data_IF_343250260307
#
_entry.id   IF_343250260307
#
_cell.length_a   1.000
_cell.length_b   1.000
_cell.length_c   1.000
_cell.angle_alpha   90.00
_cell.angle_beta   90.00
_cell.angle_gamma   90.00
#
_symmetry.space_group_name_H-M   'P 1'
#
loop_
_entity.id
_entity.type
_entity.pdbx_description
1 polymer ?
#
# COMPACT_ATOMS: atom_id res chain seq x y z
N UNK A 1 -3.11 3.24 9.76
CA UNK A 1 -3.23 4.71 10.21
C UNK A 1 -4.77 5.30 9.65
N UNK A 2 -4.95 6.72 10.32
CA UNK A 2 -6.68 7.59 9.72
C UNK A 2 -6.35 7.35 8.27
N UNK A 3 -7.90 7.41 8.00
CA UNK A 3 -8.25 7.81 6.47
C UNK A 3 -8.04 9.56 6.84
N UNK A 4 -8.11 9.72 4.86
CA UNK A 4 -7.68 11.42 4.65
C UNK A 4 -8.63 11.98 5.53
N UNK A 5 -8.53 13.14 5.76
CA UNK A 5 -10.02 14.29 6.17
C UNK A 5 -11.18 14.81 5.13
N UNK A 6 -10.36 14.90 3.83
CA UNK A 6 -11.41 15.57 2.83
C UNK A 6 -11.13 14.87 1.50
N UNK A 7 -11.72 14.42 0.74
CA UNK A 7 -11.86 13.60 -0.44
C UNK A 7 -11.76 14.70 -1.39
N UNK A 8 -10.58 14.40 -2.48
CA UNK A 8 -10.63 15.29 -3.62
C UNK A 8 -11.12 15.25 -5.05
N UNK A 9 -11.93 14.01 -4.89
CA UNK A 9 -12.58 13.35 -5.68
C UNK A 9 -11.88 12.60 -7.03
N UNK A 10 -10.58 12.67 -6.97
CA UNK A 10 -8.88 12.74 -7.93
C UNK A 10 -9.41 11.06 -7.98
N UNK A 11 -8.80 10.22 -8.45
CA UNK A 11 -8.58 8.99 -8.58
C UNK A 11 -7.20 8.41 -9.33
N UNK A 12 -6.68 7.80 -8.55
CA UNK A 12 -5.51 7.55 -9.05
C UNK A 12 -4.90 5.54 -8.55
N UNK A 13 -4.48 5.03 -10.37
CA UNK A 13 -4.13 3.84 -10.25
C UNK A 13 -2.69 3.74 -10.08
N UNK A 14 -2.15 2.82 -9.29
CA UNK A 14 -1.03 2.54 -9.00
C UNK A 14 -0.33 1.15 -9.72
N UNK A 15 0.48 0.87 -10.31
CA UNK A 15 1.12 -1.20 -10.86
C UNK A 15 1.97 -1.07 -10.29
N UNK A 16 2.10 -2.35 -9.56
CA UNK A 16 3.29 -2.74 -8.75
C UNK A 16 2.62 -2.40 -7.25
N UNK A 17 2.59 -3.34 -6.12
CA UNK A 17 2.71 -3.12 -4.37
C UNK A 17 3.95 -3.21 -3.85
N UNK A 18 5.17 -2.86 -4.41
CA UNK A 18 6.79 -2.84 -3.56
C UNK A 18 6.89 -1.52 -2.94
N UNK A 19 7.85 -1.20 -2.53
CA UNK A 19 7.72 -0.16 -1.59
C UNK A 19 7.68 0.77 -1.93
N UNK A 20 8.15 1.53 -3.33
CA UNK A 20 8.48 2.41 -4.26
C UNK A 20 6.20 2.71 -4.36
N UNK A 21 5.36 1.80 -4.26
CA UNK A 21 4.17 2.30 -4.56
C UNK A 21 3.40 2.16 -3.44
N UNK A 22 3.58 1.51 -2.45
CA UNK A 22 2.90 1.49 -0.90
C UNK A 22 3.13 3.01 -0.54
N UNK A 23 4.46 3.87 -0.87
CA UNK A 23 5.01 5.27 -0.15
C UNK A 23 4.19 6.35 -1.31
N UNK A 24 4.02 5.93 -2.61
CA UNK A 24 3.01 6.55 -3.39
C UNK A 24 1.48 6.49 -2.68
N UNK A 25 0.76 5.47 -2.50
CA UNK A 25 -0.43 5.24 -2.10
C UNK A 25 -0.51 5.64 -0.80
N UNK A 26 0.34 5.56 0.19
CA UNK A 26 0.03 6.77 1.19
C UNK A 26 0.15 8.32 0.92
N UNK A 27 0.89 8.52 0.40
CA UNK A 27 1.16 10.50 0.20
C UNK A 27 -0.62 10.56 -0.71
N UNK A 28 -1.26 9.83 -1.93
CA UNK A 28 -1.73 10.08 -2.53
C UNK A 28 -2.87 9.97 -1.68
N UNK A 29 -3.19 8.94 -0.99
CA UNK A 29 -4.43 8.76 -0.21
C UNK A 29 -4.63 9.73 1.03
N UNK A 30 -3.03 10.58 2.03
CA UNK A 30 -3.28 11.10 2.74
C UNK A 30 -3.89 12.58 2.12
N UNK A 31 -3.51 12.80 0.70
CA UNK A 31 -3.74 13.94 0.21
C UNK A 31 -4.94 13.97 -0.42
N UNK A 32 -6.15 12.74 -0.06
CA UNK A 32 -7.59 12.79 -0.07
C UNK A 32 -8.10 12.33 -1.54
N UNK A 33 -6.96 11.61 -2.64
CA UNK A 33 -7.11 10.85 -3.55
C UNK A 33 -7.62 9.87 -3.29
N UNK A 34 -8.57 8.92 -3.60
CA UNK A 34 -8.50 7.62 -4.20
C UNK A 34 -7.66 6.52 -4.84
N UNK A 35 -7.52 5.76 -3.91
CA UNK A 35 -5.97 4.87 -4.79
C UNK A 35 -6.49 3.95 -4.97
N UNK A 36 -6.03 3.05 -5.86
CA UNK A 36 -6.07 1.53 -6.12
C UNK A 36 -4.75 1.17 -6.40
N UNK A 37 -3.85 -0.08 -5.61
CA UNK A 37 -3.31 -0.64 -6.18
C UNK A 37 -3.06 -1.72 -6.85
N UNK A 38 -2.47 -2.19 -8.16
CA UNK A 38 -2.85 -3.60 -8.60
C UNK A 38 -1.37 -3.99 -8.74
N UNK A 39 -1.31 -5.45 -8.37
CA UNK A 39 0.02 -6.50 -8.48
C UNK A 39 -0.47 -8.12 -8.81
N UNK A 40 0.50 -8.23 -9.43
CA UNK A 40 0.63 -9.50 -9.91
C UNK A 40 0.45 -10.70 -8.25
N UNK A 41 1.19 -10.20 -7.82
CA UNK A 41 1.37 -11.33 -6.49
C UNK A 41 0.56 -10.89 -5.63
N UNK A 42 0.29 -12.17 -5.06
CA UNK A 42 -1.17 -11.89 -4.25
C UNK A 42 -1.26 -11.24 -2.86
N UNK A 43 -0.13 -11.23 -2.30
CA UNK A 43 0.34 -9.92 -1.14
C UNK A 43 0.86 -9.06 -1.82
N UNK A 44 0.77 -8.10 -0.96
CA UNK A 44 1.42 -6.33 -1.37
C UNK A 44 2.30 -6.32 -0.22
N UNK A 45 3.65 -5.96 -1.25
CA UNK A 45 4.68 -5.66 -0.03
C UNK A 45 5.92 -5.74 -1.14
N UNK A 46 5.78 -6.36 -2.27
CA UNK A 46 6.72 -6.63 -3.62
C UNK A 46 8.15 -7.29 -3.09
N UNK A 47 9.24 -7.18 -3.11
CA UNK A 47 10.08 -7.63 -2.76
C UNK A 47 10.39 -7.80 -1.21
N UNK A 48 9.96 -7.04 -0.37
CA UNK A 48 9.89 -6.92 0.75
C UNK A 48 9.14 -8.54 1.42
N UNK A 49 8.37 -9.09 0.72
CA UNK A 49 7.35 -10.00 1.01
C UNK A 49 8.09 -11.39 0.25
N UNK A 50 8.54 -11.14 -0.72
CA UNK A 50 8.67 -12.15 -1.34
C UNK A 50 10.37 -12.59 -1.57
N UNK A 51 11.06 -11.95 -1.41
CA UNK A 51 12.50 -12.05 -2.07
C UNK A 51 13.40 -11.79 -0.86
N UNK A 52 12.92 -11.10 0.64
CA UNK A 52 13.91 -10.76 1.54
C UNK A 52 13.52 -12.27 2.78
N UNK A 53 14.68 -12.50 3.35
CA UNK A 53 14.40 -13.79 4.55
C UNK A 53 13.46 -12.87 5.46
N UNK A 54 12.84 -13.67 5.98
CA UNK A 54 11.92 -13.66 7.36
C UNK A 54 12.89 -13.24 8.38
N UNK A 55 13.77 -13.76 8.79
CA UNK A 55 14.97 -13.42 9.97
C UNK A 55 15.44 -11.86 9.84
N UNK A 56 15.28 -11.44 8.19
CA UNK A 56 15.99 -9.71 8.16
C UNK A 56 14.93 -8.87 7.75
N UNK A 57 13.74 -9.50 7.12
CA UNK A 57 12.41 -8.73 6.91
C UNK A 57 11.09 -9.63 7.47
N UNK A 58 10.82 -10.01 8.94
CA UNK A 58 9.50 -10.08 9.54
C UNK A 58 8.18 -9.82 8.41
N UNK A 59 7.67 -11.11 8.01
CA UNK A 59 6.24 -10.55 6.82
C UNK A 59 5.18 -10.02 7.48
N UNK A 60 4.82 -10.39 9.14
CA UNK A 60 4.07 -9.70 9.98
C UNK A 60 4.10 -8.71 9.79
N UNK A 61 5.69 -7.70 9.81
CA UNK A 61 5.87 -6.10 9.74
C UNK A 61 5.14 -6.00 8.95
N UNK A 62 5.51 -6.29 6.94
CA UNK A 62 4.93 -5.50 6.13
C UNK A 62 3.28 -5.96 5.50
N UNK A 63 2.79 -7.18 6.32
CA UNK A 63 1.29 -7.28 6.35
C UNK A 63 0.61 -5.84 7.33
N UNK A 64 1.26 -5.55 8.66
CA UNK A 64 0.60 -4.67 9.57
C UNK A 64 1.39 -3.50 8.81
N UNK A 65 2.43 -3.30 8.21
CA UNK A 65 2.34 -1.61 7.15
C UNK A 65 0.93 -1.65 5.87
N UNK A 66 1.34 -2.75 5.89
CA UNK A 66 0.34 -2.84 3.75
C UNK A 66 -1.33 -2.21 4.85
N UNK A 67 -1.94 -3.59 5.61
CA UNK A 67 -2.90 -3.29 6.83
C UNK A 67 -3.26 -1.49 6.80
N UNK A 68 -2.48 -0.92 7.25
CA UNK A 68 -2.15 0.36 7.82
C UNK A 68 -2.67 1.12 6.63
N UNK A 69 -2.05 0.85 5.71
CA UNK A 69 -2.21 1.34 3.96
C UNK A 69 -3.84 1.31 3.95
N UNK A 70 -4.13 0.31 3.77
CA UNK A 70 -5.63 -0.50 3.54
C UNK A 70 -6.46 0.20 4.24
N UNK A 71 -6.25 0.08 5.57
CA UNK A 71 -7.30 1.20 6.34
C UNK A 71 -7.70 2.68 6.34
N UNK A 72 -6.41 2.98 5.77
CA UNK A 72 -6.67 4.43 5.28
C UNK A 72 -7.83 4.45 3.88
N UNK A 73 -7.93 3.10 2.93
CA UNK A 73 -8.99 3.32 2.37
C UNK A 73 -8.38 3.12 0.52
N UNK A 74 -7.02 2.91 0.70
CA UNK A 74 -6.32 2.17 -0.60
C UNK A 74 -6.78 0.68 -0.98
N UNK A 75 -7.06 0.45 -2.21
CA UNK A 75 -7.17 -0.96 -2.50
C UNK A 75 -6.70 -1.29 -3.04
N UNK A 76 -6.22 -2.57 -2.56
CA UNK A 76 -5.26 -3.43 -3.43
C UNK A 76 -5.79 -4.86 -4.02
N UNK A 77 -5.94 -4.94 -5.47
CA UNK A 77 -6.11 -5.80 -6.46
C UNK A 77 -5.31 -6.79 -6.93
#
# INVERSE_FOLDING_TARGET
MPPPKKETGKKAVIIGAGPAALTAAYYLRNAGHSVTVIDKMDEPGGLLMYAIPEYRMPKDKVRRLTGAIANMGVEFR
#
